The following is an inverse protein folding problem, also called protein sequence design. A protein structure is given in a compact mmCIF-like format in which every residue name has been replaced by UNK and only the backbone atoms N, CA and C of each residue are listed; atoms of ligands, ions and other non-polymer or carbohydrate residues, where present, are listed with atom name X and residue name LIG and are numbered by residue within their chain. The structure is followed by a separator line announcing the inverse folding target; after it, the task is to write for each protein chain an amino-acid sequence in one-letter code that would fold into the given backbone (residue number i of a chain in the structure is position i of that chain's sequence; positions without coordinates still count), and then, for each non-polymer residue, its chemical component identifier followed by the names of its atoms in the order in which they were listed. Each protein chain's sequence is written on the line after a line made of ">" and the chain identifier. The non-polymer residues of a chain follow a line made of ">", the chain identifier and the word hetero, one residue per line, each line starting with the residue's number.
data_IF_863815579715
#
_entry.id   IF_863815579715
#
_cell.length_a   1.000
_cell.length_b   1.000
_cell.length_c   1.000
_cell.angle_alpha   90.00
_cell.angle_beta   90.00
_cell.angle_gamma   90.00
#
_symmetry.space_group_name_H-M   'P 1'
#
loop_
_entity.id
_entity.type
_entity.pdbx_description
1 polymer ?
#
# COMPACT_ATOMS: atom_id res chain seq x y z
N UNK A 1 20.52 51.42 1.07
CA UNK A 1 20.49 51.70 2.55
C UNK A 1 19.00 51.20 3.12
N UNK A 2 18.61 50.70 4.10
CA UNK A 2 17.29 49.85 4.56
C UNK A 2 17.25 48.20 4.94
N UNK A 3 18.36 47.97 5.77
CA UNK A 3 17.60 47.34 6.79
C UNK A 3 16.61 46.28 6.81
N UNK A 4 16.58 45.19 6.69
CA UNK A 4 15.36 44.35 6.78
C UNK A 4 15.94 43.97 8.63
N UNK A 5 15.15 43.70 9.45
CA UNK A 5 15.27 43.93 11.06
C UNK A 5 15.16 42.58 11.16
N UNK A 6 15.92 41.22 11.60
CA UNK A 6 15.34 40.03 12.41
C UNK A 6 15.18 40.10 13.56
N UNK A 7 14.17 40.69 14.13
CA UNK A 7 14.67 40.84 15.93
C UNK A 7 14.41 39.02 16.28
N UNK A 8 15.74 38.88 16.96
CA UNK A 8 15.77 37.75 17.48
C UNK A 8 14.62 37.94 19.17
N UNK A 9 13.93 37.56 19.51
CA UNK A 9 14.16 37.04 20.73
C UNK A 9 14.17 35.53 21.61
N UNK A 10 15.04 35.40 21.79
CA UNK A 10 15.45 34.18 23.09
C UNK A 10 14.77 34.30 24.44
N UNK A 11 14.07 33.47 24.24
CA UNK A 11 13.61 33.31 25.91
C UNK A 11 13.11 31.36 26.21
N UNK A 12 14.61 30.94 26.70
CA UNK A 12 14.44 29.24 27.04
C UNK A 12 13.40 29.50 28.34
N UNK A 13 12.42 28.38 28.55
CA UNK A 13 12.08 27.70 29.73
C UNK A 13 11.68 26.23 29.00
N UNK A 14 12.38 25.39 29.73
CA UNK A 14 12.04 23.65 29.66
C UNK A 14 10.96 23.21 30.20
N UNK A 15 9.77 22.80 29.43
CA UNK A 15 8.50 21.77 29.62
C UNK A 15 8.07 21.06 29.49
N UNK A 16 8.33 19.86 28.90
CA UNK A 16 7.87 19.29 27.93
C UNK A 16 6.49 19.39 26.79
N UNK A 17 6.47 19.85 25.60
CA UNK A 17 5.69 19.92 24.63
C UNK A 17 5.83 19.01 23.36
N UNK A 18 4.63 17.98 23.48
CA UNK A 18 4.59 17.57 22.05
C UNK A 18 4.15 18.03 21.37
N UNK A 19 5.28 18.84 20.39
CA UNK A 19 5.23 19.55 19.36
C UNK A 19 4.20 18.46 18.43
N UNK A 20 3.02 18.51 18.24
CA UNK A 20 2.04 18.58 17.01
C UNK A 20 2.87 19.66 15.98
N UNK A 21 3.58 19.18 15.06
CA UNK A 21 4.49 20.35 14.22
C UNK A 21 2.64 20.13 13.15
N UNK A 22 1.63 21.17 13.52
CA UNK A 22 0.89 21.90 12.49
C UNK A 22 1.70 22.54 11.25
N UNK A 23 1.17 21.98 10.34
CA UNK A 23 1.74 22.47 8.67
C UNK A 23 1.67 23.93 8.53
N UNK A 24 0.80 24.50 10.04
CA UNK A 24 0.42 25.81 9.95
C UNK A 24 1.84 26.74 10.31
N UNK A 25 2.84 26.32 10.31
CA UNK A 25 3.98 27.46 10.94
C UNK A 25 5.01 27.19 9.69
N UNK A 26 5.24 26.32 8.43
CA UNK A 26 5.72 26.48 7.36
C UNK A 26 5.72 27.31 6.29
N UNK A 27 6.58 28.50 5.90
CA UNK A 27 6.37 29.84 5.62
C UNK A 27 6.97 28.79 4.08
N UNK A 28 6.30 28.73 3.31
CA UNK A 28 6.91 28.65 1.67
C UNK A 28 6.84 30.19 1.03
N UNK A 29 7.34 30.22 -0.42
CA UNK A 29 7.42 30.96 -1.07
C UNK A 29 5.59 30.16 -2.04
N UNK A 30 4.80 31.54 -1.99
CA UNK A 30 3.43 31.02 -2.65
C UNK A 30 3.68 30.92 -3.98
N UNK A 31 3.33 30.03 -4.95
CA UNK A 31 3.34 29.22 -6.22
C UNK A 31 2.32 30.09 -6.86
N UNK A 32 2.87 31.16 -7.56
CA UNK A 32 0.92 31.80 -8.47
C UNK A 32 0.96 31.03 -9.59
N UNK A 33 1.10 30.28 -9.77
CA UNK A 33 1.37 29.30 -11.15
C UNK A 33 1.61 27.83 -11.01
N UNK A 34 0.81 27.20 -10.14
CA UNK A 34 1.22 26.10 -9.97
C UNK A 34 0.98 25.00 -11.48
N UNK A 35 1.89 24.43 -11.48
CA UNK A 35 1.27 23.18 -12.95
C UNK A 35 0.41 22.10 -12.14
N UNK A 36 -1.06 22.02 -13.21
CA UNK A 36 -2.00 20.84 -12.78
C UNK A 36 -1.12 19.73 -13.54
N UNK A 37 -1.70 18.76 -12.67
CA UNK A 37 -1.57 17.46 -12.59
C UNK A 37 -2.81 16.91 -12.58
N UNK A 38 -3.45 16.17 -13.74
CA UNK A 38 -4.53 15.43 -14.30
C UNK A 38 -4.05 14.04 -13.21
N UNK A 39 -5.68 13.41 -12.32
CA UNK A 39 -5.64 11.87 -12.77
C UNK A 39 -6.67 11.41 -12.28
N UNK A 40 -7.28 10.17 -12.61
CA UNK A 40 -8.26 9.45 -12.84
C UNK A 40 -7.73 8.50 -11.42
N UNK A 41 -9.24 8.55 -10.98
CA UNK A 41 -8.74 7.87 -9.92
C UNK A 41 -10.08 6.54 -9.92
N UNK A 42 -9.62 5.25 -9.63
CA UNK A 42 -10.00 4.22 -9.74
C UNK A 42 -10.20 3.53 -8.25
N UNK A 43 -11.80 3.53 -7.80
CA UNK A 43 -12.22 2.88 -6.54
C UNK A 43 -12.33 4.08 -5.54
N UNK A 44 -13.26 4.84 -5.66
CA UNK A 44 -14.05 5.57 -4.47
C UNK A 44 -14.22 4.89 -3.09
N UNK A 45 -13.59 4.16 -3.57
CA UNK A 45 -14.23 3.27 -1.82
C UNK A 45 -13.36 3.86 -0.50
N UNK A 46 -13.16 3.07 0.85
CA UNK A 46 -12.07 4.15 1.72
C UNK A 46 -10.74 4.46 1.79
N UNK A 47 -10.39 3.82 0.85
CA UNK A 47 -8.57 4.47 0.52
C UNK A 47 -9.02 5.25 -0.53
N UNK A 48 -9.72 4.98 -1.82
CA UNK A 48 -10.12 6.52 -2.32
C UNK A 48 -10.61 8.06 -1.98
N UNK A 49 -11.71 7.61 -1.35
CA UNK A 49 -12.00 8.81 -0.23
C UNK A 49 -11.57 9.41 0.74
N UNK A 50 -10.14 8.28 1.30
CA UNK A 50 -9.51 9.18 1.79
C UNK A 50 -8.06 9.83 1.24
N UNK A 51 -7.44 9.37 0.35
CA UNK A 51 -7.19 10.16 -0.86
C UNK A 51 -7.32 11.57 -1.82
N UNK A 52 -9.14 11.82 -2.17
CA UNK A 52 -9.60 12.39 -2.02
C UNK A 52 -9.45 13.41 -1.20
N UNK A 53 -9.87 13.36 0.42
CA UNK A 53 -9.70 14.51 1.01
C UNK A 53 -8.26 14.98 1.51
N UNK A 54 -7.46 14.34 1.48
CA UNK A 54 -6.24 14.40 1.67
C UNK A 54 -5.27 15.56 0.38
N UNK A 55 -5.79 15.24 -0.67
CA UNK A 55 -5.70 16.06 -1.99
C UNK A 55 -5.74 16.98 -1.80
N UNK A 56 -7.61 17.47 -0.98
CA UNK A 56 -8.11 18.98 -1.15
C UNK A 56 -7.91 19.87 0.09
N UNK A 57 -7.58 18.91 1.24
CA UNK A 57 -6.86 19.38 2.82
C UNK A 57 -5.18 19.72 2.04
N UNK A 58 -4.80 19.24 1.09
CA UNK A 58 -3.15 19.52 0.91
C UNK A 58 -2.72 20.60 -0.30
N UNK A 59 -3.98 21.24 -0.44
CA UNK A 59 -3.78 21.82 -1.65
C UNK A 59 -2.16 23.37 -1.82
N UNK A 60 -2.41 23.64 -0.64
CA UNK A 60 -1.64 24.75 -0.33
C UNK A 60 -0.41 24.27 -0.10
N UNK A 61 -0.25 22.96 0.26
CA UNK A 61 0.99 22.72 0.49
C UNK A 61 2.03 22.03 -0.78
N UNK A 62 0.71 21.80 -1.91
CA UNK A 62 1.20 20.95 -3.10
C UNK A 62 1.63 22.41 -3.71
N UNK A 63 0.63 23.32 -3.94
CA UNK A 63 1.20 24.57 -4.50
C UNK A 63 2.13 25.22 -3.99
N UNK A 64 2.23 25.84 -2.98
CA UNK A 64 3.34 26.23 -2.50
C UNK A 64 4.87 25.81 -2.18
N UNK A 65 4.78 24.50 -2.10
CA UNK A 65 6.52 23.92 -2.12
C UNK A 65 6.77 23.14 -2.96
N UNK A 66 5.00 22.61 -3.53
CA UNK A 66 5.79 21.67 -4.64
C UNK A 66 5.63 22.41 -6.11
N UNK A 67 4.98 23.15 -6.44
CA UNK A 67 4.34 24.28 -7.39
C UNK A 67 3.73 23.50 -8.44
N UNK A 68 2.65 22.37 -7.71
CA UNK A 68 1.78 21.55 -8.18
C UNK A 68 0.20 21.64 -7.56
N UNK A 69 -0.64 21.22 -8.51
CA UNK A 69 -2.19 20.94 -8.40
C UNK A 69 -2.71 19.52 -8.96
N UNK A 70 -3.03 19.28 -8.11
CA UNK A 70 -3.59 17.05 -8.71
C UNK A 70 -4.94 17.55 -8.93
N UNK A 71 -5.72 17.53 -10.34
CA UNK A 71 -6.53 18.09 -10.74
C UNK A 71 -7.94 16.41 -11.25
N UNK A 72 -8.77 16.36 -10.45
CA UNK A 72 -9.20 14.49 -10.60
C UNK A 72 -10.21 14.84 -12.20
N UNK A 73 -9.69 14.32 -13.29
CA UNK A 73 -10.57 14.70 -14.35
C UNK A 73 -11.52 13.17 -14.40
N UNK A 74 -11.17 12.18 -13.07
CA UNK A 74 -12.32 11.17 -13.22
C UNK A 74 -12.16 10.65 -12.09
N UNK A 75 -13.78 10.40 -11.65
CA UNK A 75 -13.37 9.71 -10.52
C UNK A 75 -14.63 8.09 -10.43
N UNK A 76 -13.97 6.81 -9.90
CA UNK A 76 -14.82 5.65 -10.93
C UNK A 76 -15.04 5.01 -9.38
N UNK A 77 -16.22 4.20 -9.62
CA UNK A 77 -16.62 3.15 -8.60
C UNK A 77 -16.58 2.15 -9.65
N UNK A 78 -17.36 0.85 -9.00
CA UNK A 78 -18.24 -0.05 -9.88
C UNK A 78 -19.18 0.12 -10.76
N UNK A 79 -19.75 0.76 -10.73
CA UNK A 79 -20.80 1.50 -11.11
C UNK A 79 -21.01 2.72 -11.95
N UNK A 80 -20.03 3.53 -11.99
CA UNK A 80 -19.67 4.80 -13.14
C UNK A 80 -18.17 4.91 -12.63
N UNK A 81 -17.79 6.01 -13.70
CA UNK A 81 -17.15 7.15 -13.79
C UNK A 81 -17.88 8.57 -13.97
N UNK A 82 -17.72 9.39 -12.61
CA UNK A 82 -17.66 10.90 -12.79
C UNK A 82 -16.63 12.12 -13.11
N UNK A 83 -17.09 12.49 -14.55
CA UNK A 83 -16.22 13.57 -15.22
C UNK A 83 -16.03 15.09 -14.65
N UNK A 84 -14.75 15.36 -14.93
CA UNK A 84 -14.69 16.91 -14.66
C UNK A 84 -14.54 17.11 -15.74
N UNK A 85 -14.62 18.81 -15.61
CA UNK A 85 -14.23 19.73 -16.57
C UNK A 85 -12.76 19.14 -16.90
N UNK A 86 -12.49 20.26 -17.90
CA UNK A 86 -11.20 20.01 -18.84
C UNK A 86 -10.04 20.91 -17.33
N UNK A 87 -10.63 21.03 -16.61
CA UNK A 87 -9.97 21.75 -15.30
C UNK A 87 -9.99 20.84 -14.35
N UNK A 88 -10.44 19.55 -14.18
CA UNK A 88 -10.99 18.78 -13.48
C UNK A 88 -12.29 19.28 -13.22
N UNK A 89 -12.72 18.15 -11.70
CA UNK A 89 -13.56 18.61 -10.51
C UNK A 89 -13.06 19.00 -9.44
N UNK A 90 -13.64 20.44 -9.01
CA UNK A 90 -13.70 21.12 -7.76
C UNK A 90 -13.77 20.70 -6.58
N UNK A 91 -13.11 21.16 -5.49
CA UNK A 91 -13.35 20.69 -4.43
C UNK A 91 -14.48 20.52 -3.84
N UNK A 92 -15.36 21.02 -4.06
CA UNK A 92 -16.87 20.87 -3.99
C UNK A 92 -17.41 19.78 -4.14
N UNK A 93 -17.01 19.56 -5.69
CA UNK A 93 -18.01 18.32 -6.32
C UNK A 93 -16.98 16.81 -5.48
N UNK A 94 -15.80 17.21 -5.36
CA UNK A 94 -15.13 15.79 -5.14
C UNK A 94 -15.66 16.08 -3.51
N UNK A 95 -15.95 16.78 -2.45
CA UNK A 95 -16.45 16.54 -1.13
C UNK A 95 -18.01 16.46 -1.52
N UNK A 96 -18.68 16.45 -2.18
CA UNK A 96 -20.28 15.72 -2.58
C UNK A 96 -20.09 14.48 -2.93
N UNK A 97 -18.72 13.87 -3.38
CA UNK A 97 -18.73 12.60 -4.05
C UNK A 97 -18.32 11.79 -2.87
N UNK A 98 -17.53 12.14 -1.98
CA UNK A 98 -17.29 11.85 -0.78
C UNK A 98 -17.91 11.64 0.23
N UNK A 99 -19.00 12.31 0.23
CA UNK A 99 -20.13 12.10 1.14
C UNK A 99 -21.11 10.92 1.12
N UNK A 100 -21.30 11.34 -0.93
CA UNK A 100 -22.39 10.15 -1.54
C UNK A 100 -21.72 8.94 -1.49
N UNK A 101 -20.34 8.41 -1.18
CA UNK A 101 -19.64 7.24 -1.21
C UNK A 101 -19.85 7.01 0.39
N UNK A 102 -19.41 8.03 1.28
CA UNK A 102 -19.78 7.70 2.85
C UNK A 102 -21.40 6.93 3.00
N UNK A 103 -22.38 7.75 2.57
CA UNK A 103 -23.64 6.87 2.61
C UNK A 103 -24.19 5.58 1.70
N UNK A 104 -23.47 5.23 1.04
CA UNK A 104 -22.90 3.64 0.61
C UNK A 104 -23.65 3.84 -0.90
N UNK A 105 -24.12 5.27 -1.16
CA UNK A 105 -24.81 5.42 -2.48
C UNK A 105 -23.63 4.82 -4.16
N UNK A 106 -23.71 4.48 -4.92
CA UNK A 106 -23.00 4.35 -5.92
C UNK A 106 -22.49 5.59 -6.69
N UNK A 107 -21.71 5.97 -7.91
CA UNK A 107 -21.69 6.85 -8.10
C UNK A 107 -22.76 7.23 -9.58
N UNK A 108 -23.34 6.03 -10.29
CA UNK A 108 -24.00 6.04 -10.88
C UNK A 108 -25.14 6.78 -10.62
N UNK A 109 -25.55 7.41 -9.74
CA UNK A 109 -26.74 8.18 -8.85
C UNK A 109 -25.78 9.63 -8.62
N UNK A 110 -24.32 9.54 -9.17
CA UNK A 110 -23.88 11.11 -8.46
C UNK A 110 -24.66 12.43 -9.73
N UNK A 111 -24.66 13.67 -9.07
CA UNK A 111 -24.79 14.74 -10.15
C UNK A 111 -23.38 15.05 -11.02
N UNK A 112 -23.80 15.58 -11.77
CA UNK A 112 -22.90 16.05 -12.96
C UNK A 112 -22.55 15.52 -14.39
N UNK A 113 -21.35 15.61 -15.16
CA UNK A 113 -21.30 14.54 -16.35
C UNK A 113 -20.60 13.13 -15.46
N UNK A 114 -21.76 12.07 -15.80
CA UNK A 114 -21.47 10.73 -15.17
C UNK A 114 -21.48 9.78 -16.65
N UNK A 115 -20.47 8.75 -16.68
CA UNK A 115 -20.36 7.60 -17.69
C UNK A 115 -20.59 6.55 -16.74
N UNK A 116 -21.92 6.10 -16.77
CA UNK A 116 -22.68 5.05 -16.09
C UNK A 116 -21.95 3.77 -16.37
N UNK A 117 -21.18 2.76 -16.47
CA UNK A 117 -21.22 1.08 -16.52
C UNK A 117 -21.92 0.51 -17.26
N UNK A 118 -22.44 -0.04 -18.52
CA UNK A 118 -23.31 -0.51 -19.14
C UNK A 118 -23.65 -2.07 -18.31
N UNK A 119 -24.89 -2.43 -18.63
CA UNK A 119 -25.25 -3.24 -17.95
C UNK A 119 -23.94 -4.57 -18.58
N UNK A 120 -23.50 -5.78 -18.02
CA UNK A 120 -22.76 -6.79 -18.89
C UNK A 120 -21.40 -6.54 -19.53
N UNK A 121 -21.40 -4.77 -19.37
CA UNK A 121 -19.94 -4.60 -19.95
C UNK A 121 -18.73 -5.10 -19.03
N UNK A 122 -17.81 -5.59 -19.01
CA UNK A 122 -16.81 -5.69 -18.59
C UNK A 122 -16.04 -4.73 -17.82
N UNK A 123 -15.56 -4.48 -16.65
CA UNK A 123 -15.28 -3.99 -15.76
C UNK A 123 -13.74 -3.46 -16.13
N UNK A 124 -12.42 -4.37 -17.04
CA UNK A 124 -11.80 -3.75 -17.32
C UNK A 124 -11.28 -2.99 -18.75
N UNK A 125 -12.40 -3.65 -19.67
CA UNK A 125 -12.58 -2.77 -20.67
C UNK A 125 -13.31 -1.27 -20.09
N UNK A 126 -14.38 -0.91 -19.47
CA UNK A 126 -14.60 0.40 -18.46
C UNK A 126 -13.56 0.92 -18.28
N UNK A 127 -12.89 0.66 -17.51
CA UNK A 127 -11.62 1.25 -16.30
C UNK A 127 -10.77 1.74 -17.82
N UNK A 128 -10.46 0.95 -18.62
CA UNK A 128 -9.06 1.32 -19.71
C UNK A 128 -9.70 2.11 -20.29
N UNK A 129 -11.37 2.19 -20.85
CA UNK A 129 -11.92 3.20 -21.79
C UNK A 129 -11.72 4.76 -21.20
N UNK A 130 -12.13 4.98 -19.82
CA UNK A 130 -12.12 6.01 -18.67
C UNK A 130 -10.61 6.40 -18.91
N UNK A 131 -9.77 5.36 -18.62
CA UNK A 131 -8.38 6.22 -18.66
C UNK A 131 -7.72 6.76 -20.08
N UNK A 132 -7.73 5.79 -20.79
CA UNK A 132 -7.48 6.24 -22.24
C UNK A 132 -8.48 7.63 -22.82
N UNK A 133 -9.30 7.89 -22.35
CA UNK A 133 -9.89 9.26 -22.70
C UNK A 133 -9.39 10.49 -21.91
N UNK A 134 -9.29 10.32 -20.47
CA UNK A 134 -8.49 11.09 -19.96
C UNK A 134 -7.29 11.01 -20.14
N UNK A 135 -6.65 10.39 -20.79
CA UNK A 135 -5.01 10.46 -20.80
C UNK A 135 -4.79 11.70 -22.12
N UNK A 136 -5.82 11.12 -23.29
CA UNK A 136 -5.77 11.91 -24.83
C UNK A 136 -6.29 13.43 -24.40
N UNK A 137 -7.15 13.91 -23.74
CA UNK A 137 -7.34 14.80 -23.33
C UNK A 137 -6.57 15.81 -22.08
N UNK A 138 -5.96 14.98 -21.56
CA UNK A 138 -4.97 15.58 -21.03
C UNK A 138 -3.95 14.58 -20.46
N UNK A 139 -2.62 14.57 -21.28
CA UNK A 139 -1.35 14.80 -21.04
C UNK A 139 -0.61 14.93 -20.00
N UNK A 140 0.02 13.68 -19.02
CA UNK A 140 0.86 13.24 -18.22
C UNK A 140 -0.50 13.22 -16.81
N UNK A 141 -0.93 12.23 -17.37
CA UNK A 141 -2.22 12.02 -16.56
C UNK A 141 -1.70 10.73 -15.41
N UNK A 142 -2.04 10.84 -14.24
CA UNK A 142 -2.11 9.72 -13.28
C UNK A 142 -3.12 8.83 -13.09
N UNK A 143 -3.19 7.39 -13.38
CA UNK A 143 -4.10 6.46 -13.03
C UNK A 143 -4.03 6.39 -11.59
N UNK A 144 -4.68 6.17 -10.83
CA UNK A 144 -4.91 6.28 -9.48
C UNK A 144 -5.54 4.64 -9.15
N UNK A 145 -4.90 3.92 -8.69
CA UNK A 145 -5.63 2.50 -8.45
C UNK A 145 -5.68 2.62 -7.09
N UNK A 146 -7.10 2.44 -6.35
CA UNK A 146 -6.97 2.20 -5.25
C UNK A 146 -8.58 0.72 -4.90
N UNK A 147 -8.36 0.65 -6.13
CA UNK A 147 -9.66 -1.06 -5.89
C UNK A 147 -8.63 -1.96 -5.33
N UNK A 148 -9.63 -3.41 -5.06
CA UNK A 148 -9.06 -4.60 -5.30
C UNK A 148 -9.32 -5.64 -6.54
N UNK A 149 -9.27 -5.32 -7.43
CA UNK A 149 -9.80 -5.70 -8.27
C UNK A 149 -8.51 -6.47 -9.86
N UNK A 150 -8.15 -7.09 -10.45
CA UNK A 150 -7.75 -7.63 -12.09
C UNK A 150 -8.28 -6.45 -12.80
N UNK A 151 -9.06 -5.94 -12.83
CA UNK A 151 -9.91 -4.74 -13.90
C UNK A 151 -9.05 -3.98 -14.23
N UNK A 152 -8.02 -3.69 -13.50
CA UNK A 152 -7.60 -2.26 -13.47
C UNK A 152 -5.98 -2.72 -14.37
N UNK A 153 -5.84 -4.15 -14.74
CA UNK A 153 -4.86 -4.23 -15.25
C UNK A 153 -3.86 -3.49 -16.65
N UNK A 154 -5.27 -3.78 -17.38
CA UNK A 154 -5.35 -3.10 -18.93
C UNK A 154 -4.87 -1.40 -18.93
N UNK A 155 -5.59 -0.64 -17.82
CA UNK A 155 -5.21 0.38 -17.85
C UNK A 155 -3.93 0.81 -17.50
N UNK A 156 -3.30 -0.09 -16.05
CA UNK A 156 -2.26 0.49 -15.78
C UNK A 156 -0.79 -0.59 -16.50
N UNK A 157 -1.57 -1.13 -17.20
CA UNK A 157 -0.26 -1.49 -18.44
C UNK A 157 -0.78 -0.36 -19.74
N UNK A 158 -1.62 -0.03 -19.67
CA UNK A 158 -1.29 1.33 -20.68
C UNK A 158 -0.15 2.50 -19.92
N UNK A 159 -0.62 2.58 -18.51
CA UNK A 159 0.38 3.60 -17.69
C UNK A 159 1.77 3.30 -18.15
N UNK A 160 2.02 2.12 -17.86
CA UNK A 160 3.39 1.16 -18.06
C UNK A 160 3.84 1.63 -19.44
N UNK A 161 3.38 2.09 -20.38
CA UNK A 161 4.28 2.25 -21.88
C UNK A 161 4.02 0.80 -22.75
N UNK A 162 3.30 -0.54 -21.47
CA UNK A 162 2.80 -1.15 -22.88
C UNK A 162 1.85 -0.97 -23.80
N UNK A 163 1.82 -0.76 -25.34
CA UNK A 163 1.07 -0.84 -26.45
C UNK A 163 0.46 -2.55 -26.71
N UNK A 164 -0.74 -3.06 -26.98
CA UNK A 164 -1.19 -4.19 -27.25
C UNK A 164 -0.67 -4.70 -28.55
N UNK A 165 0.01 -3.48 -29.19
CA UNK A 165 0.35 -4.04 -30.95
C UNK A 165 1.92 -4.04 -30.54
N UNK A 166 2.70 -3.84 -29.32
CA UNK A 166 4.05 -3.74 -29.69
C UNK A 166 4.97 -2.31 -29.98
N UNK A 167 4.36 -1.56 -29.51
CA UNK A 167 5.29 -0.04 -29.53
C UNK A 167 5.34 0.60 -28.64
N UNK A 168 5.75 1.83 -28.61
CA UNK A 168 5.73 2.85 -27.38
C UNK A 168 4.60 3.34 -27.02
N UNK A 169 3.82 3.58 -26.22
CA UNK A 169 2.70 4.17 -25.44
C UNK A 169 2.92 5.27 -26.23
N UNK A 170 1.65 5.96 -27.44
CA UNK A 170 1.60 7.35 -27.92
C UNK A 170 1.25 8.57 -26.98
N UNK A 171 1.07 7.74 -25.65
CA UNK A 171 0.17 8.73 -24.58
C UNK A 171 0.92 8.94 -23.18
N UNK A 172 1.63 10.31 -22.36
CA UNK A 172 1.85 9.88 -21.57
C UNK A 172 1.46 9.91 -20.52
N UNK A 173 1.29 8.71 -19.57
CA UNK A 173 0.38 8.19 -18.62
C UNK A 173 0.77 7.52 -17.78
N UNK A 174 0.90 7.82 -16.56
CA UNK A 174 1.89 7.11 -15.42
C UNK A 174 0.67 6.32 -14.26
N UNK A 175 1.11 5.76 -13.44
CA UNK A 175 0.19 5.11 -12.64
C UNK A 175 0.76 5.05 -11.14
N UNK A 176 -0.21 5.34 -10.12
CA UNK A 176 -0.11 4.88 -8.51
C UNK A 176 -0.66 3.92 -8.63
N UNK A 177 -0.41 2.72 -7.78
CA UNK A 177 -1.49 1.71 -7.04
C UNK A 177 -1.72 1.39 -5.84
N UNK A 178 -2.18 1.00 -4.84
CA UNK A 178 -2.39 0.87 -3.85
C UNK A 178 -3.16 -1.19 -3.91
N UNK A 179 -3.57 -1.27 -4.94
CA UNK A 179 -4.01 -2.33 -5.16
C UNK A 179 -2.92 -3.60 -5.74
N UNK A 180 -3.06 -4.49 -4.59
CA UNK A 180 -2.04 -5.75 -4.56
C UNK A 180 -2.01 -7.00 -6.01
N UNK A 181 -3.16 -7.05 -6.56
CA UNK A 181 -3.91 -7.91 -7.46
C UNK A 181 -2.78 -7.70 -8.65
N UNK A 182 -2.45 -6.06 -9.29
CA UNK A 182 -1.67 -6.60 -10.26
C UNK A 182 -0.32 -7.32 -10.63
N UNK A 183 0.34 -6.62 -8.99
CA UNK A 183 2.21 -6.77 -8.52
C UNK A 183 2.04 -8.13 -8.12
N UNK A 184 1.21 -8.81 -7.48
CA UNK A 184 0.83 -10.49 -6.72
C UNK A 184 0.20 -11.37 -7.79
N UNK A 185 -0.06 -10.74 -8.61
CA UNK A 185 -1.00 -11.91 -9.98
C UNK A 185 0.22 -12.44 -10.81
N UNK A 186 -0.12 -12.73 -11.77
CA UNK A 186 0.76 -13.32 -13.10
C UNK A 186 2.08 -12.68 -13.20
N UNK A 187 3.28 -13.23 -13.59
CA UNK A 187 4.47 -12.45 -13.39
C UNK A 187 4.85 -11.54 -14.49
N UNK A 188 4.57 -12.29 -15.73
CA UNK A 188 4.39 -11.93 -16.61
C UNK A 188 3.88 -10.00 -17.18
N UNK A 189 2.48 -9.93 -15.75
CA UNK A 189 2.11 -8.62 -16.03
C UNK A 189 3.15 -7.78 -14.67
N UNK A 190 3.72 -8.33 -13.86
CA UNK A 190 4.72 -7.71 -12.76
C UNK A 190 5.53 -7.14 -13.54
N UNK A 191 6.43 -7.70 -14.30
CA UNK A 191 7.47 -7.71 -15.00
C UNK A 191 6.94 -6.41 -16.01
N UNK A 192 5.77 -6.53 -16.84
CA UNK A 192 5.76 -5.62 -17.95
C UNK A 192 5.31 -4.06 -16.99
N UNK A 193 4.90 -4.09 -15.84
CA UNK A 193 4.37 -2.74 -14.95
C UNK A 193 5.96 -2.42 -14.42
N UNK A 194 6.69 -3.07 -13.49
CA UNK A 194 7.91 -2.51 -13.27
C UNK A 194 9.25 -2.96 -13.46
N UNK A 195 9.50 -4.32 -14.04
CA UNK A 195 10.68 -4.32 -14.34
C UNK A 195 11.29 -4.24 -15.62
N UNK A 196 9.99 -3.55 -16.34
CA UNK A 196 11.24 -3.26 -17.96
C UNK A 196 11.20 -1.73 -18.04
N UNK A 197 12.69 -1.57 -18.47
CA UNK A 197 13.03 -0.73 -18.69
C UNK A 197 12.69 -0.05 -19.92
N UNK A 198 12.14 1.20 -19.09
CA UNK A 198 11.56 2.15 -20.23
C UNK A 198 11.54 3.74 -20.34
N UNK A 199 12.87 4.00 -19.96
CA UNK A 199 13.18 5.27 -18.92
C UNK A 199 12.50 5.69 -17.73
N UNK A 200 11.92 6.78 -17.88
CA UNK A 200 11.32 7.25 -16.34
C UNK A 200 10.61 6.35 -15.49
N UNK A 201 10.45 6.24 -14.54
CA UNK A 201 9.33 5.39 -13.51
C UNK A 201 7.93 5.93 -14.16
N UNK A 202 7.30 5.10 -14.53
CA UNK A 202 6.05 5.37 -15.30
C UNK A 202 4.82 4.56 -14.29
N UNK A 203 5.36 3.75 -13.21
CA UNK A 203 4.09 3.15 -12.16
C UNK A 203 4.77 3.11 -11.07
N UNK A 204 4.32 3.52 -10.16
CA UNK A 204 4.60 3.19 -8.42
C UNK A 204 3.33 2.47 -7.82
N UNK A 205 3.79 1.67 -6.48
CA UNK A 205 3.09 0.97 -6.02
C UNK A 205 3.65 0.91 -4.70
N UNK A 206 3.70 1.67 -4.05
CA UNK A 206 4.37 1.79 -2.60
C UNK A 206 2.80 1.17 -1.76
N UNK A 207 2.20 1.82 -1.89
CA UNK A 207 0.98 1.31 -1.20
C UNK A 207 0.42 -0.32 -0.84
N UNK A 208 0.99 -0.98 -1.72
CA UNK A 208 0.85 -2.59 -1.62
C UNK A 208 1.27 -3.51 -0.59
N UNK A 209 2.64 -2.98 -0.13
CA UNK A 209 3.39 -3.19 0.49
C UNK A 209 3.60 -2.15 2.00
N UNK A 210 2.81 -2.34 3.30
CA UNK A 210 3.04 -1.71 4.50
C UNK A 210 2.27 -0.36 4.51
N UNK A 211 1.04 0.08 3.74
CA UNK A 211 0.28 1.07 3.50
C UNK A 211 0.96 2.79 3.38
N UNK A 212 1.25 3.36 4.18
CA UNK A 212 2.17 4.66 3.96
C UNK A 212 3.37 4.37 4.21
N UNK A 213 3.80 3.48 4.69
CA UNK A 213 5.50 2.99 5.17
C UNK A 213 6.66 2.90 3.59
N UNK A 214 7.59 3.68 3.68
CA UNK A 214 8.44 3.63 2.32
C UNK A 214 9.14 1.99 1.80
N UNK A 215 8.41 1.13 2.05
CA UNK A 215 9.03 0.28 2.07
C UNK A 215 9.20 -0.23 0.37
N UNK A 216 8.82 -0.03 -0.51
CA UNK A 216 9.03 0.03 -1.73
C UNK A 216 10.24 0.56 -2.08
N UNK A 217 10.39 1.99 -1.55
CA UNK A 217 10.85 3.06 -2.22
C UNK A 217 12.44 2.81 -1.15
N UNK A 218 12.08 2.36 0.17
CA UNK A 218 13.67 2.11 0.13
C UNK A 218 13.97 0.80 0.19
N UNK A 219 13.76 -0.35 -0.54
CA UNK A 219 13.84 -1.79 -1.32
C UNK A 219 14.42 -0.80 -2.74
N UNK A 220 13.62 -0.27 -3.79
CA UNK A 220 14.29 0.27 -4.88
C UNK A 220 15.12 1.13 -4.57
N UNK A 221 15.95 2.12 -3.29
CA UNK A 221 17.28 1.97 -3.34
C UNK A 221 17.92 1.48 -2.81
N UNK A 222 18.09 0.31 -2.22
CA UNK A 222 18.95 -0.19 -1.96
C UNK A 222 19.39 -1.37 -3.13
N UNK A 223 18.35 -1.42 -4.39
CA UNK A 223 18.81 -2.46 -4.97
C UNK A 223 19.41 -1.48 -6.45
N UNK A 224 18.97 0.04 -6.40
CA UNK A 224 19.76 0.99 -7.36
C UNK A 224 20.89 1.02 -6.87
N UNK A 225 21.54 0.84 -5.81
CA UNK A 225 22.78 1.22 -5.19
C UNK A 225 23.93 0.04 -5.45
N UNK A 226 23.01 -0.95 -5.90
CA UNK A 226 23.52 -2.34 -6.14
C UNK A 226 24.22 -3.04 -4.62
N UNK A 227 23.66 -2.53 -3.79
CA UNK A 227 23.65 -3.26 -2.27
C UNK A 227 23.19 -4.19 -1.87
N UNK A 228 23.63 -5.89 -1.72
CA UNK A 228 22.83 -6.84 -1.82
C UNK A 228 21.92 -7.18 -0.99
N UNK A 229 20.62 -7.49 -0.85
CA UNK A 229 19.94 -7.91 0.31
C UNK A 229 20.29 -9.47 0.85
N UNK A 230 20.36 -9.47 1.27
CA UNK A 230 20.34 -11.32 1.73
C UNK A 230 19.01 -12.01 3.02
N UNK A 231 18.31 -10.72 3.21
CA UNK A 231 16.85 -11.41 3.52
C UNK A 231 16.02 -10.16 4.11
N UNK A 232 14.72 -10.36 3.30
CA UNK A 232 13.79 -8.92 4.10
C UNK A 232 12.93 -10.45 4.82
N UNK A 233 12.93 -9.82 6.27
CA UNK A 233 12.03 -10.06 7.17
C UNK A 233 10.61 -9.53 7.61
N UNK A 234 9.37 -9.69 7.52
CA UNK A 234 8.45 -8.52 8.29
C UNK A 234 7.55 -9.22 8.38
N UNK A 235 6.60 -8.56 9.25
CA UNK A 235 5.21 -8.61 9.49
C UNK A 235 4.47 -7.91 8.89
N UNK A 236 3.44 -8.41 8.73
CA UNK A 236 2.46 -7.11 7.40
C UNK A 236 1.33 -7.68 7.43
N UNK A 237 0.87 -8.08 8.75
CA UNK A 237 -0.89 -8.12 9.19
C UNK A 237 -1.16 -7.72 10.41
N UNK A 238 -1.73 -6.90 10.57
CA UNK A 238 -2.43 -6.29 12.02
C UNK A 238 -3.19 -7.17 12.76
N UNK A 239 -3.70 -8.09 11.75
CA UNK A 239 -4.32 -9.12 12.56
C UNK A 239 -3.47 -10.32 12.91
N UNK A 240 -2.40 -10.52 12.45
CA UNK A 240 -1.64 -11.66 12.44
C UNK A 240 -1.31 -11.61 13.79
N UNK A 241 -0.92 -9.83 13.93
CA UNK A 241 -0.04 -9.58 14.76
C UNK A 241 -0.30 -9.37 16.33
N UNK A 242 -1.85 -8.60 16.23
CA UNK A 242 -2.38 -8.85 17.26
C UNK A 242 -2.88 -10.04 17.87
N UNK A 243 -2.97 -11.37 17.05
CA UNK A 243 -2.83 -12.78 17.60
C UNK A 243 -1.73 -13.10 17.98
N UNK A 244 -0.40 -12.78 17.38
CA UNK A 244 0.82 -13.24 17.55
C UNK A 244 1.19 -12.01 19.03
N UNK A 245 0.51 -11.06 19.63
CA UNK A 245 0.72 -10.27 20.85
C UNK A 245 -0.09 -10.81 22.00
N UNK A 246 -1.14 -11.45 21.73
CA UNK A 246 -2.01 -11.84 22.52
C UNK A 246 -1.84 -13.18 23.16
N UNK A 247 -1.06 -14.42 22.03
CA UNK A 247 -0.54 -15.24 22.28
C UNK A 247 0.49 -15.19 23.09
N UNK A 248 1.13 -14.41 22.72
CA UNK A 248 2.69 -14.11 23.60
C UNK A 248 2.30 -13.19 25.26
N UNK A 249 1.17 -12.42 25.52
CA UNK A 249 0.42 -12.47 26.55
C UNK A 249 -0.05 -13.35 27.55
N UNK A 250 0.11 -14.60 26.79
CA UNK A 250 -0.93 -16.07 27.67
C UNK A 250 -1.90 -16.49 27.21
N UNK A 251 -2.75 -15.66 26.47
CA UNK A 251 -3.98 -15.77 25.97
C UNK A 251 -4.04 -16.98 25.33
N UNK A 252 -5.26 -17.82 25.20
CA UNK A 252 -5.37 -18.90 24.18
C UNK A 252 -5.70 -18.65 23.03
N UNK A 253 -5.15 -19.21 21.83
CA UNK A 253 -5.76 -18.71 20.58
C UNK A 253 -7.15 -18.55 19.85
N UNK A 254 -8.16 -19.57 20.43
CA UNK A 254 -9.49 -19.78 20.11
C UNK A 254 -9.85 -18.38 20.92
N UNK A 255 -9.62 -17.39 21.68
CA UNK A 255 -9.95 -16.73 22.72
C UNK A 255 -9.67 -15.29 21.85
N UNK A 256 -8.36 -15.06 21.55
CA UNK A 256 -7.71 -14.06 20.90
C UNK A 256 -8.21 -14.03 19.56
N UNK A 257 -8.18 -15.03 18.77
CA UNK A 257 -9.11 -15.03 17.26
C UNK A 257 -10.67 -14.38 17.92
N UNK A 258 -11.25 -14.84 18.90
CA UNK A 258 -12.88 -14.70 18.76
C UNK A 258 -12.97 -13.06 19.11
N UNK A 259 -11.87 -12.46 20.28
CA UNK A 259 -11.90 -11.09 20.32
C UNK A 259 -11.31 -10.26 19.11
N UNK A 260 -10.55 -10.65 18.27
CA UNK A 260 -10.00 -10.00 17.12
C UNK A 260 -11.33 -9.79 16.19
N UNK A 261 -12.18 -11.17 16.07
CA UNK A 261 -13.49 -10.75 15.31
C UNK A 261 -14.28 -9.97 15.92
N UNK A 262 -14.36 -9.71 17.53
CA UNK A 262 -15.60 -9.04 17.58
C UNK A 262 -15.37 -7.39 17.60
N UNK A 263 -13.96 -7.02 17.51
CA UNK A 263 -13.48 -6.02 17.32
C UNK A 263 -13.10 -5.72 16.17
N UNK A 264 -13.85 -6.38 15.13
CA UNK A 264 -13.66 -5.54 14.15
C UNK A 264 -12.26 -5.81 13.13
N UNK A 265 -11.35 -6.74 13.58
CA UNK A 265 -10.13 -6.37 13.43
C UNK A 265 -9.75 -8.17 12.11
N UNK A 266 -10.82 -8.88 11.99
CA UNK A 266 -10.39 -10.08 11.31
C UNK A 266 -11.50 -9.73 10.17
N UNK A 267 -11.08 -10.20 8.77
CA UNK A 267 -12.45 -10.05 7.98
C UNK A 267 -13.70 -11.14 8.76
N UNK A 268 -14.99 -11.22 7.65
CA UNK A 268 -16.18 -11.59 7.83
C UNK A 268 -15.36 -12.93 7.91
N UNK A 269 -15.31 -13.59 7.14
CA UNK A 269 -14.47 -15.02 7.51
C UNK A 269 -12.28 -14.57 8.50
N UNK A 270 -12.31 -15.13 9.26
CA UNK A 270 -10.87 -15.02 10.16
C UNK A 270 -9.94 -15.87 9.43
N UNK A 271 -10.55 -16.85 8.23
CA UNK A 271 -9.69 -17.83 7.98
C UNK A 271 -8.82 -16.72 6.67
N UNK A 272 -9.18 -16.10 5.83
CA UNK A 272 -9.01 -14.87 4.88
C UNK A 272 -7.30 -14.54 6.07
N UNK A 273 -7.46 -14.23 7.06
CA UNK A 273 -6.25 -13.27 7.25
C UNK A 273 -5.35 -14.27 8.03
N UNK A 274 -6.06 -15.55 9.17
CA UNK A 274 -5.50 -16.81 9.54
C UNK A 274 -4.42 -17.46 8.74
N UNK A 275 -4.81 -17.34 7.16
CA UNK A 275 -4.21 -18.31 6.53
C UNK A 275 -3.00 -17.48 5.53
N UNK A 276 -2.54 -16.17 5.77
CA UNK A 276 -1.44 -15.87 5.94
C UNK A 276 -1.09 -15.22 4.41
N UNK A 277 -2.19 -15.40 3.63
CA UNK A 277 -2.23 -14.94 1.77
C UNK A 277 -2.23 -13.86 1.73
N UNK A 278 -2.37 -12.69 2.40
CA UNK A 278 -2.48 -11.40 2.22
C UNK A 278 -0.49 -11.18 2.80
N UNK A 279 -0.23 -11.84 3.64
CA UNK A 279 1.45 -11.61 3.87
C UNK A 279 2.05 -12.12 2.97
N UNK A 280 1.78 -13.11 2.40
CA UNK A 280 2.37 -13.93 0.52
C UNK A 280 2.01 -13.19 -0.16
N UNK A 281 0.95 -12.36 -0.62
CA UNK A 281 1.04 -11.00 -1.34
C UNK A 281 1.89 -10.10 -1.32
N UNK A 282 2.05 -9.85 -0.14
CA UNK A 282 3.22 -8.83 0.19
C UNK A 282 4.50 -9.06 0.27
N UNK A 283 5.22 -10.21 0.21
CA UNK A 283 6.06 -10.84 0.55
C UNK A 283 6.60 -11.01 -1.17
N UNK A 284 5.71 -11.90 -1.88
CA UNK A 284 5.71 -11.82 -3.46
C UNK A 284 6.39 -10.23 -3.83
N UNK A 285 5.62 -9.13 -3.64
CA UNK A 285 5.81 -8.12 -4.34
C UNK A 285 6.86 -7.63 -4.03
N UNK A 286 7.36 -7.47 -2.74
CA UNK A 286 9.51 -7.75 -2.38
C UNK A 286 10.05 -8.16 -2.90
N UNK A 287 9.79 -9.72 -3.39
CA UNK A 287 10.50 -10.31 -3.65
C UNK A 287 10.74 -10.36 -5.36
N UNK A 288 9.29 -9.96 -5.68
CA UNK A 288 9.70 -9.67 -7.12
C UNK A 288 10.22 -8.02 -7.71
N UNK A 289 10.17 -7.32 -6.57
CA UNK A 289 10.85 -5.87 -7.17
C UNK A 289 12.47 -6.49 -6.84
N UNK A 290 13.53 -7.48 -5.95
CA UNK A 290 14.42 -7.96 -6.05
C UNK A 290 14.64 -8.30 -7.32
N UNK A 291 13.70 -8.67 -8.07
CA UNK A 291 14.40 -9.02 -9.59
C UNK A 291 13.75 -10.83 -9.42
N UNK A 292 13.29 -11.24 -8.23
CA UNK A 292 12.93 -12.88 -8.62
C UNK A 292 11.87 -13.19 -9.48
N UNK A 293 12.08 -14.02 -9.46
CA UNK A 293 10.66 -14.50 -11.10
C UNK A 293 10.19 -15.84 -10.11
N UNK A 294 9.01 -15.40 -9.56
CA UNK A 294 8.37 -15.85 -8.60
C UNK A 294 6.94 -16.11 -8.76
N UNK A 295 5.96 -17.35 -8.74
CA UNK A 295 4.50 -17.15 -8.77
C UNK A 295 4.50 -17.16 -7.14
N UNK A 296 3.28 -17.40 -7.35
CA UNK A 296 2.10 -17.60 -5.65
C UNK A 296 2.43 -18.90 -5.03
N UNK A 297 2.35 -19.90 -6.21
CA UNK A 297 3.07 -21.21 -6.08
C UNK A 297 4.36 -21.90 -5.43
N UNK A 298 4.97 -21.08 -5.36
CA UNK A 298 6.42 -20.58 -4.93
C UNK A 298 6.48 -20.59 -3.53
N UNK A 299 5.81 -19.39 -3.30
CA UNK A 299 5.62 -19.44 -1.88
C UNK A 299 5.24 -20.49 -0.71
N UNK A 300 6.00 -20.94 -0.10
CA UNK A 300 5.84 -21.56 0.72
C UNK A 300 4.64 -20.80 2.14
N UNK A 301 3.68 -21.00 2.11
CA UNK A 301 2.61 -20.20 3.35
C UNK A 301 2.12 -21.37 4.36
N UNK A 302 2.82 -21.08 5.51
CA UNK A 302 1.69 -21.64 6.76
C UNK A 302 0.86 -21.05 7.79
N UNK A 303 -0.26 -21.32 7.29
CA UNK A 303 -2.13 -21.13 7.94
C UNK A 303 -1.85 -21.48 9.24
N UNK A 304 -2.49 -20.73 10.05
CA UNK A 304 -2.69 -20.52 11.64
C UNK A 304 -3.46 -21.86 12.04
N UNK A 305 -3.88 -22.36 11.07
CA UNK A 305 -5.25 -23.64 11.36
C UNK A 305 -4.54 -24.92 10.47
N UNK A 306 -4.87 -26.17 10.65
CA UNK A 306 -4.56 -27.06 9.58
C UNK A 306 -5.45 -27.24 8.49
N UNK A 307 -5.27 -28.14 7.27
CA UNK A 307 -5.93 -28.71 6.61
C UNK A 307 -7.97 -28.78 6.53
N UNK A 308 -7.64 -29.67 7.96
CA UNK A 308 -9.47 -30.41 8.19
C UNK A 308 -10.02 -29.30 8.38
N UNK A 309 -9.46 -28.11 9.45
CA UNK A 309 -10.70 -26.97 9.66
C UNK A 309 -10.75 -25.94 8.15
N UNK A 310 -10.30 -25.98 7.47
CA UNK A 310 -10.04 -24.84 5.85
C UNK A 310 -11.64 -25.14 5.73
N UNK A 311 -12.01 -25.95 5.51
CA UNK A 311 -13.48 -26.36 5.06
C UNK A 311 -15.10 -26.20 5.56
N UNK A 312 -14.59 -25.87 6.76
CA UNK A 312 -15.97 -25.53 7.14
C UNK A 312 -16.82 -24.67 7.13
N UNK A 313 -17.64 -24.40 8.12
CA UNK A 313 -18.46 -23.14 7.63
C UNK A 313 -17.91 -22.35 8.74
N UNK A 314 -17.70 -21.15 8.66
CA UNK A 314 -17.22 -20.01 9.65
C UNK A 314 -17.77 -20.03 11.25
N UNK A 315 -19.13 -20.60 11.93
CA UNK A 315 -19.27 -20.97 12.64
C UNK A 315 -18.64 -22.19 13.10
N UNK A 316 -18.52 -23.03 12.48
CA UNK A 316 -17.63 -24.55 12.99
C UNK A 316 -16.06 -24.32 13.28
N UNK A 317 -15.76 -23.61 12.15
CA UNK A 317 -14.11 -22.93 12.18
C UNK A 317 -14.01 -22.25 13.65
N UNK A 318 -14.80 -21.19 14.05
CA UNK A 318 -14.54 -20.36 15.21
C UNK A 318 -14.93 -21.84 16.30
N UNK A 319 -15.88 -22.45 16.29
CA UNK A 319 -15.93 -23.48 17.22
C UNK A 319 -14.51 -24.50 17.59
N UNK A 320 -14.15 -24.75 16.57
CA UNK A 320 -13.29 -26.14 16.23
C UNK A 320 -11.51 -25.64 17.11
N UNK A 321 -11.55 -24.28 16.94
CA UNK A 321 -10.06 -23.36 17.53
C UNK A 321 -9.70 -23.91 18.93
N UNK A 322 -10.66 -24.21 19.21
CA UNK A 322 -10.09 -24.01 21.05
C UNK A 322 -9.39 -25.71 21.21
N UNK A 323 -9.24 -26.41 19.90
CA UNK A 323 -8.78 -27.70 19.74
C UNK A 323 -7.19 -27.32 19.14
N UNK A 324 -6.35 -25.85 19.36
CA UNK A 324 -5.36 -25.46 18.27
C UNK A 324 -4.66 -24.99 19.93
N UNK A 325 -5.56 -24.43 20.80
CA UNK A 325 -4.58 -23.73 22.03
C UNK A 325 -3.84 -24.50 22.32
N UNK A 326 -3.41 -25.74 23.19
CA UNK A 326 -2.69 -26.32 23.74
C UNK A 326 -1.67 -26.51 22.92
N UNK A 327 -1.71 -26.53 21.33
CA UNK A 327 -0.30 -27.00 20.28
C UNK A 327 0.33 -25.10 20.35
N UNK A 328 -0.43 -24.46 20.17
CA UNK A 328 0.08 -22.95 20.21
C UNK A 328 0.49 -22.35 21.46
N UNK A 329 -0.11 -22.54 22.79
CA UNK A 329 0.73 -22.82 24.24
C UNK A 329 1.98 -23.07 24.23
N UNK A 330 1.94 -24.66 23.61
CA UNK A 330 3.46 -24.92 23.45
C UNK A 330 4.47 -24.79 22.77
N UNK A 331 3.90 -24.21 21.34
CA UNK A 331 4.88 -23.44 20.73
C UNK A 331 5.44 -21.64 21.36
N UNK A 332 4.80 -21.21 21.68
CA UNK A 332 5.22 -19.87 22.61
C UNK A 332 6.09 -20.50 23.45
N UNK A 333 5.80 -21.72 24.34
CA UNK A 333 6.36 -22.18 25.71
C UNK A 333 7.79 -21.89 25.28
N UNK A 334 8.03 -23.31 23.68
CA UNK A 334 9.14 -23.11 23.72
C UNK A 334 10.22 -22.07 22.74
N UNK A 335 9.97 -21.14 22.55
CA UNK A 335 10.58 -20.10 22.17
C UNK A 335 10.87 -19.85 23.29
N UNK A 336 10.07 -18.94 24.49
CA UNK A 336 10.23 -18.08 25.31
C UNK A 336 11.48 -19.20 25.74
N UNK A 337 11.65 -20.31 26.54
CA UNK A 337 12.95 -20.55 26.98
C UNK A 337 14.18 -21.06 26.42
N UNK A 338 14.18 -20.38 24.90
CA UNK A 338 14.93 -19.97 24.39
C UNK A 338 15.84 -18.20 24.41
N UNK A 339 14.45 -17.45 25.13
CA UNK A 339 14.50 -16.06 24.95
C UNK A 339 13.85 -15.41 23.53
N UNK A 340 13.28 -15.99 23.56
CA UNK A 340 12.44 -15.55 21.92
C UNK A 340 11.03 -15.54 22.01
N UNK A 341 10.65 -14.45 21.08
CA UNK A 341 8.74 -14.68 20.89
C UNK A 341 8.96 -15.12 19.86
N UNK A 342 7.43 -15.67 19.58
CA UNK A 342 6.34 -15.90 18.14
C UNK A 342 6.06 -14.79 17.36
N UNK A 343 6.71 -14.65 16.18
CA UNK A 343 6.21 -13.37 15.24
C UNK A 343 5.64 -14.67 14.14
N UNK A 344 4.06 -14.03 13.12
CA UNK A 344 4.33 -14.07 11.97
C UNK A 344 4.64 -13.12 10.93
N UNK A 345 5.12 -13.85 10.44
CA UNK A 345 6.36 -12.99 9.64
C UNK A 345 6.67 -13.64 8.07
N UNK A 346 7.11 -12.64 7.11
CA UNK A 346 7.45 -13.60 5.79
C UNK A 346 9.34 -13.18 5.82
N UNK A 347 9.57 -14.15 5.10
CA UNK A 347 11.15 -14.26 4.91
C UNK A 347 11.27 -14.23 3.60
N UNK A 348 11.95 -13.22 2.61
CA UNK A 348 12.53 -13.51 1.26
C UNK A 348 14.06 -13.50 1.54
N UNK A 349 14.32 -14.48 0.65
CA UNK A 349 16.06 -14.99 0.66
C UNK A 349 16.37 -14.48 -0.91
N UNK A 350 16.88 -14.09 -1.46
CA UNK A 350 17.73 -13.97 -2.66
C UNK A 350 18.51 -15.34 -2.78
N UNK A 351 18.42 -15.54 -4.32
CA UNK A 351 19.37 -16.74 -5.15
C UNK A 351 20.46 -16.27 -4.52
N UNK A 352 21.36 -17.20 -3.96
CA UNK A 352 23.14 -16.65 -3.47
C UNK A 352 23.63 -17.98 -3.86
N UNK A 353 25.03 -17.68 -4.38
CA UNK A 353 26.55 -18.70 -4.49
C UNK A 353 25.98 -20.28 -5.08
N UNK A 354 24.71 -19.80 -5.87
CA UNK A 354 24.25 -21.14 -6.66
C UNK A 354 22.87 -22.06 -5.60
N UNK A 355 22.62 -21.56 -4.58
CA UNK A 355 21.62 -21.68 -4.14
C UNK A 355 20.05 -21.38 -4.74
N UNK A 356 19.19 -21.72 -4.42
CA UNK A 356 17.82 -21.02 -5.28
C UNK A 356 17.16 -19.95 -4.04
N UNK A 357 16.88 -18.85 -4.42
CA UNK A 357 16.18 -17.79 -3.57
C UNK A 357 15.00 -18.37 -2.64
N UNK A 358 14.33 -18.27 -1.85
CA UNK A 358 13.42 -18.63 -1.10
C UNK A 358 12.38 -17.12 -0.37
N UNK A 359 10.97 -17.71 -0.58
CA UNK A 359 10.07 -17.02 0.50
C UNK A 359 9.02 -18.14 0.96
N UNK A 360 9.38 -17.86 1.85
CA UNK A 360 8.41 -18.02 2.93
C UNK A 360 7.72 -17.73 4.09
N UNK A 361 6.16 -17.93 4.48
CA UNK A 361 5.44 -16.87 5.28
C UNK A 361 5.27 -17.76 6.06
N UNK A 362 5.47 -17.66 7.49
CA UNK A 362 4.81 -18.56 9.23
C UNK A 362 5.20 -18.08 10.18
N UNK A 363 5.13 -19.07 10.71
CA UNK A 363 5.93 -18.68 12.61
C UNK A 363 7.14 -18.65 12.53
N UNK A 364 7.95 -17.91 13.12
CA UNK A 364 9.51 -17.44 13.19
C UNK A 364 9.56 -17.64 14.69
N UNK A 365 10.47 -18.09 15.75
CA UNK A 365 11.16 -17.76 16.41
C UNK A 365 12.37 -16.61 16.19
N UNK A 366 12.30 -15.49 17.37
CA UNK A 366 12.59 -14.29 16.70
C UNK A 366 13.22 -13.68 18.61
N UNK A 367 15.03 -13.41 18.48
CA UNK A 367 14.68 -12.70 19.65
C UNK A 367 14.36 -11.45 20.57
N UNK A 368 13.73 -11.52 21.65
CA UNK A 368 12.62 -11.14 22.47
C UNK A 368 13.13 -9.42 21.95
N UNK A 369 14.33 -9.12 22.31
CA UNK A 369 15.36 -7.95 21.89
C UNK A 369 15.64 -7.90 20.11
N UNK A 370 15.04 -8.22 19.35
CA UNK A 370 15.23 -8.37 17.92
C UNK A 370 13.85 -6.67 17.47
N UNK A 371 14.39 -6.72 16.70
CA UNK A 371 13.24 -5.36 15.85
C UNK A 371 11.63 -6.46 15.91
N UNK A 372 11.57 -7.48 15.24
CA UNK A 372 10.42 -7.78 15.01
C UNK A 372 10.18 -8.64 16.62
N UNK A 373 10.89 -8.90 17.36
CA UNK A 373 10.56 -9.16 18.80
C UNK A 373 9.67 -8.42 19.49
N UNK A 374 10.46 -6.90 19.21
CA UNK A 374 9.79 -5.91 20.22
C UNK A 374 8.10 -5.27 19.72
N UNK A 375 7.70 -5.74 18.59
CA UNK A 375 6.84 -5.54 17.71
C UNK A 375 5.88 -6.10 18.85
N UNK A 376 4.14 -5.20 18.88
CA UNK A 376 3.20 -4.78 19.74
C UNK A 376 2.37 -4.51 18.98
N UNK A 377 0.76 -5.69 19.54
CA UNK A 377 -0.43 -5.08 18.77
C UNK A 377 -0.15 -5.28 17.25
N UNK A 378 -0.93 -4.15 16.33
CA UNK A 378 -0.67 -4.16 15.05
C UNK A 378 -0.28 -3.55 14.21
N UNK A 379 1.29 -3.12 14.64
CA UNK A 379 2.71 -2.30 13.68
C UNK A 379 2.74 -3.77 12.65
N UNK A 380 2.82 -2.94 11.32
CA UNK A 380 3.94 -3.58 10.79
C UNK A 380 5.47 -3.40 10.94
N UNK A 381 6.02 -4.49 10.21
CA UNK A 381 7.45 -3.85 10.36
C UNK A 381 8.42 -4.85 9.43
N UNK A 382 9.10 -4.25 8.26
CA UNK A 382 9.87 -4.82 7.34
C UNK A 382 11.32 -4.69 7.71
N UNK A 383 12.26 -5.54 8.31
CA UNK A 383 13.70 -5.41 8.33
C UNK A 383 14.02 -5.98 6.60
N UNK A 384 15.24 -5.14 6.30
CA UNK A 384 16.13 -5.00 5.29
C UNK A 384 17.40 -5.70 5.60
N UNK A 385 18.08 -6.59 5.47
CA UNK A 385 19.17 -7.25 5.33
C UNK A 385 19.77 -7.23 4.24
N UNK A 386 21.27 -6.47 3.96
CA UNK A 386 22.13 -6.63 2.62
C UNK A 386 23.36 -6.34 3.35
N UNK A 387 24.42 -6.68 1.99
CA UNK A 387 25.76 -6.35 2.43
C UNK A 387 26.37 -5.38 3.65
N UNK A 388 26.04 -4.11 3.29
CA UNK A 388 26.18 -3.21 4.41
C UNK A 388 25.84 -2.58 5.42
N UNK A 389 24.51 -3.41 5.65
CA UNK A 389 23.14 -3.42 6.85
C UNK A 389 23.32 -4.99 7.19
N UNK A 390 24.40 -5.65 7.10
CA UNK A 390 24.44 -6.94 7.72
C UNK A 390 24.20 -7.12 9.41
N UNK A 391 25.23 -6.23 9.80
CA UNK A 391 24.53 -6.13 11.50
C UNK A 391 24.02 -5.49 12.01
N UNK A 392 23.12 -4.67 11.22
CA UNK A 392 21.99 -3.23 12.06
C UNK A 392 20.91 -3.34 10.39
N UNK A 393 19.91 -3.87 10.62
CA UNK A 393 19.16 -4.10 9.10
C UNK A 393 18.47 -2.78 9.07
N UNK A 394 17.94 -1.98 7.61
CA UNK A 394 17.27 -1.14 7.71
C UNK A 394 15.97 -1.66 8.40
N UNK A 395 15.42 -0.75 9.14
CA UNK A 395 13.73 -1.34 9.84
C UNK A 395 13.21 -0.12 9.74
N UNK A 396 11.96 -0.54 8.78
CA UNK A 396 10.59 0.54 8.82
C UNK A 396 9.68 -0.02 9.57
N UNK A 397 9.48 0.55 10.68
CA UNK A 397 8.21 0.26 11.74
C UNK A 397 6.91 1.51 11.07
N UNK A 398 5.60 1.00 11.48
CA UNK A 398 4.13 1.59 11.61
C UNK A 398 3.08 1.19 11.48
N UNK A 399 1.97 1.98 11.40
CA UNK A 399 0.60 1.27 11.14
C UNK A 399 0.84 0.50 9.56
N UNK A 400 0.24 -0.47 9.56
CA UNK A 400 0.38 -1.01 8.47
C UNK A 400 -0.84 -1.39 7.18
N UNK A 401 -1.71 -0.75 8.48
CA UNK A 401 -2.99 -0.63 7.78
C UNK A 401 -4.00 0.81 7.94
N UNK A 402 -4.73 1.24 7.31
CA UNK A 402 -5.42 1.99 7.65
C UNK A 402 -5.77 2.85 6.21
N UNK A 403 -7.40 3.61 6.18
CA UNK A 403 -7.41 4.28 4.73
C UNK A 403 -6.80 5.27 4.88
N UNK A 404 -6.67 5.83 5.83
CA UNK A 404 -5.37 6.85 5.61
C UNK A 404 -4.39 6.83 5.47
N UNK A 405 -3.99 6.00 6.14
CA UNK A 405 -2.57 5.31 6.17
C UNK A 405 -1.71 5.09 4.84
N UNK A 406 -2.99 3.98 4.16
CA UNK A 406 -2.83 3.45 2.36
C UNK A 406 -2.87 5.30 1.49
N UNK A 407 -3.83 5.94 1.79
CA UNK A 407 -4.34 7.33 0.61
C UNK A 407 -3.01 7.99 0.98
N UNK A 408 -2.21 8.23 2.03
CA UNK A 408 -1.26 8.92 2.30
C UNK A 408 0.16 8.37 1.20
N UNK A 409 0.06 7.15 1.32
CA UNK A 409 1.42 6.38 0.59
C UNK A 409 1.23 6.25 -0.90
N UNK A 410 -0.10 6.04 -1.34
CA UNK A 410 -0.71 6.61 -2.79
C UNK A 410 -0.32 8.47 -3.24
N UNK A 411 -0.41 8.94 -2.52
CA UNK A 411 -0.61 10.58 -2.58
C UNK A 411 1.20 10.90 -2.95
N UNK A 412 1.87 10.14 -1.48
CA UNK A 412 3.03 10.42 -1.70
C UNK A 412 3.83 9.57 -3.15
N UNK A 413 3.26 8.74 -3.90
CA UNK A 413 3.63 8.01 -4.91
C UNK A 413 3.37 8.94 -6.40
N UNK A 414 2.05 9.89 -5.96
CA UNK A 414 1.72 10.75 -7.32
C UNK A 414 2.65 12.38 -6.67
N UNK A 415 2.50 12.56 -6.01
CA UNK A 415 3.61 13.47 -5.48
C UNK A 415 5.30 13.02 -6.52
N UNK A 416 5.65 11.97 -6.48
CA UNK A 416 7.02 11.38 -6.83
C UNK A 416 6.98 11.24 -8.29
N UNK A 417 5.72 10.94 -8.63
CA UNK A 417 5.56 10.91 -10.09
C UNK A 417 5.50 12.23 -10.88
N UNK A 418 4.54 12.79 -10.30
CA UNK A 418 4.37 14.50 -10.46
C UNK A 418 5.99 15.21 -10.26
N UNK A 419 6.76 14.76 -9.99
CA UNK A 419 7.91 15.12 -10.01
C UNK A 419 8.97 14.95 -11.02
N UNK A 420 9.05 13.44 -11.06
CA UNK A 420 9.50 12.79 -12.22
C UNK A 420 9.14 13.40 -13.70
N UNK A 421 10.47 14.51 -14.10
CA UNK A 421 10.54 14.98 -15.46
C UNK A 421 10.74 14.46 -16.65
N UNK A 422 9.99 14.09 -17.76
CA UNK A 422 11.15 14.13 -18.95
C UNK A 422 11.66 15.07 -19.81
N UNK A 423 12.95 15.45 -20.22
CA UNK A 423 13.71 16.39 -19.95
C UNK A 423 13.19 17.05 -21.43
N UNK A 424 12.95 18.31 -20.89
CA UNK A 424 12.31 18.87 -22.62
C UNK A 424 13.49 19.32 -23.49
#
# INVERSE_FOLDING_TARGET
>A
RGRCMIRRVLRTSVVGLALRYSTANMSYAVCENPRSVPFVLFGAGGVGSALLEAITKSRVLHRDRYGIEFSAHAICDSSAAVLGAPTGLSDEAISALVALKASGTPLSKASGTVSVRADGQDASEFLASVASKCAQEAPGCIVVDCTATDATVPALLMAAGVSPSGGAAPIDVRAVSANKKPFSGPMDVFSKLVLAARGLPRVRYEATVGAGLPVIAALQRVVGSADAVTLISGSFSGTLGYVMSGLQAGEPFSSVVAKAKELGYTEPDPRDDLGGVDVARKALILARTLGMKLEMTDVSVEPLYPSELAGLSVPDFMSALPSLDDSFAAKIAAAVADGNVLRYAASVRPPKDGSAGSLAVGLIDVPASSPLGTLSGSDNLVEIHTGWYSQTPLVLRGAGAGTGTTAAGVLADMLDLAMTREAV
#
